data_IF_423697551959
#
_entry.id   IF_423697551959
#
_cell.length_a   1.000
_cell.length_b   1.000
_cell.length_c   1.000
_cell.angle_alpha   90.00
_cell.angle_beta   90.00
_cell.angle_gamma   90.00
#
_symmetry.space_group_name_H-M   'P 1'
#
loop_
_entity.id
_entity.type
_entity.pdbx_description
1 polymer ?
#
# COMPACT_ATOMS: atom_id res chain seq x y z
N UNK A 1 -37.16 -16.78 43.49
CA UNK A 1 -36.96 -16.65 41.67
C UNK A 1 -36.94 -18.22 40.85
N UNK A 2 -37.68 -18.57 40.19
CA UNK A 2 -38.09 -20.20 39.52
C UNK A 2 -36.63 -20.85 38.80
N UNK A 3 -36.30 -21.98 39.12
CA UNK A 3 -35.12 -22.68 38.96
C UNK A 3 -35.18 -22.65 36.34
N UNK A 4 -36.78 -22.25 36.43
CA UNK A 4 -36.75 -22.35 35.19
C UNK A 4 -36.15 -21.72 34.35
N UNK A 5 -36.57 -20.35 35.14
CA UNK A 5 -35.77 -18.95 34.69
C UNK A 5 -34.35 -18.83 34.65
N UNK A 6 -33.84 -18.97 35.37
CA UNK A 6 -32.42 -19.10 35.55
C UNK A 6 -31.85 -19.85 34.67
N UNK A 7 -32.12 -21.13 34.00
CA UNK A 7 -31.25 -21.91 32.98
C UNK A 7 -31.46 -20.79 31.72
N UNK A 8 -33.13 -20.55 31.34
CA UNK A 8 -33.02 -19.46 30.16
C UNK A 8 -31.95 -18.78 30.19
N UNK A 9 -31.59 -17.91 31.25
CA UNK A 9 -30.97 -16.97 31.69
C UNK A 9 -29.43 -17.28 31.19
N UNK A 10 -29.05 -18.34 31.45
CA UNK A 10 -27.32 -19.09 30.99
C UNK A 10 -27.45 -19.35 29.25
N UNK A 11 -28.84 -20.13 29.07
CA UNK A 11 -28.19 -19.90 27.67
C UNK A 11 -28.24 -18.66 26.61
N UNK A 12 -29.01 -17.66 27.32
CA UNK A 12 -28.82 -16.53 26.85
C UNK A 12 -27.61 -15.78 26.88
N UNK A 13 -26.92 -15.64 27.90
CA UNK A 13 -25.86 -15.41 28.25
C UNK A 13 -24.67 -16.22 27.62
N UNK A 14 -25.18 -17.68 27.22
CA UNK A 14 -23.61 -18.21 26.37
C UNK A 14 -23.70 -17.97 25.39
N UNK A 15 -24.78 -17.71 24.41
CA UNK A 15 -25.41 -17.03 23.28
C UNK A 15 -24.58 -15.83 23.18
N UNK A 16 -24.92 -15.23 23.99
CA UNK A 16 -24.21 -13.61 23.76
C UNK A 16 -22.83 -13.69 24.33
N UNK A 17 -21.79 -14.32 24.67
CA UNK A 17 -20.55 -14.42 24.90
C UNK A 17 -20.05 -14.62 23.60
N UNK A 18 -20.87 -15.88 22.78
CA UNK A 18 -20.35 -16.43 21.70
C UNK A 18 -20.75 -15.50 20.47
N UNK A 19 -21.29 -14.93 20.90
CA UNK A 19 -21.81 -13.52 19.91
C UNK A 19 -20.56 -12.15 19.32
N UNK A 20 -20.18 -12.00 20.92
CA UNK A 20 -19.66 -11.21 21.55
C UNK A 20 -18.05 -11.76 20.92
N UNK A 21 -17.48 -12.80 21.11
CA UNK A 21 -16.63 -13.23 20.94
C UNK A 21 -16.29 -13.50 19.09
N UNK A 22 -17.01 -14.01 19.01
CA UNK A 22 -17.41 -14.09 17.11
C UNK A 22 -17.06 -12.30 16.76
N UNK A 23 -17.93 -11.64 17.01
CA UNK A 23 -17.97 -10.22 16.87
C UNK A 23 -16.37 -9.49 16.73
N UNK A 24 -15.43 -9.98 18.14
CA UNK A 24 -14.00 -9.78 18.47
C UNK A 24 -13.17 -10.31 17.57
N UNK A 25 -13.28 -11.44 16.74
CA UNK A 25 -12.75 -12.45 16.21
C UNK A 25 -12.71 -11.78 14.93
N UNK A 26 -13.84 -11.22 14.36
CA UNK A 26 -13.66 -10.86 12.94
C UNK A 26 -13.28 -9.14 13.02
N UNK A 27 -13.13 -8.81 13.76
CA UNK A 27 -12.98 -6.96 14.25
C UNK A 27 -11.18 -7.34 14.40
N UNK A 28 -10.36 -8.40 15.13
CA UNK A 28 -9.53 -8.39 15.34
C UNK A 28 -8.65 -9.09 14.13
N UNK A 29 -9.39 -10.12 12.90
CA UNK A 29 -8.69 -10.36 12.07
C UNK A 29 -8.58 -9.39 10.85
N UNK A 30 -9.40 -8.31 10.95
CA UNK A 30 -9.55 -7.46 9.95
C UNK A 30 -8.57 -6.26 10.43
N UNK A 31 -8.20 -6.03 11.19
CA UNK A 31 -6.69 -5.09 12.09
C UNK A 31 -5.39 -5.74 11.45
N UNK A 32 -5.37 -7.49 11.66
CA UNK A 32 -3.82 -8.08 11.61
C UNK A 32 -3.93 -7.98 10.06
N UNK A 33 -5.01 -7.78 9.41
CA UNK A 33 -4.91 -8.15 7.27
C UNK A 33 -4.49 -6.98 7.22
N UNK A 34 -4.96 -5.93 7.80
CA UNK A 34 -4.51 -4.41 7.36
C UNK A 34 -2.99 -4.13 7.77
N UNK A 35 -2.19 -4.86 8.89
CA UNK A 35 -1.00 -4.25 9.15
C UNK A 35 -0.50 -5.46 8.14
N UNK A 36 -0.50 -6.76 8.02
CA UNK A 36 -0.23 -7.78 6.88
C UNK A 36 0.24 -7.23 5.70
N UNK A 37 -0.72 -6.36 4.91
CA UNK A 37 -0.95 -5.52 4.09
C UNK A 37 0.35 -4.65 3.54
N UNK A 38 0.24 -3.66 4.93
CA UNK A 38 1.88 -2.84 5.05
C UNK A 38 2.75 -3.22 4.65
N UNK A 39 2.99 -4.56 5.73
CA UNK A 39 4.36 -5.25 5.80
C UNK A 39 5.01 -5.93 4.28
N UNK A 40 3.93 -5.98 3.56
CA UNK A 40 3.95 -6.64 2.32
C UNK A 40 4.45 -5.94 1.59
N UNK A 41 3.96 -4.56 1.05
CA UNK A 41 4.34 -3.79 0.42
C UNK A 41 5.86 -2.97 0.76
N UNK A 42 6.08 -2.63 2.19
CA UNK A 42 7.40 -2.52 2.24
C UNK A 42 8.60 -3.82 2.63
N UNK A 43 8.13 -4.90 2.72
CA UNK A 43 8.96 -6.12 1.80
C UNK A 43 9.27 -6.01 0.32
N UNK A 44 8.67 -5.40 -0.75
CA UNK A 44 8.42 -5.56 -1.70
C UNK A 44 9.19 -4.39 -2.10
N UNK A 45 9.20 -3.52 -1.17
CA UNK A 45 9.80 -1.81 -1.61
C UNK A 45 11.24 -2.56 -1.48
N UNK A 46 11.37 -3.13 0.06
CA UNK A 46 12.99 -3.16 0.04
C UNK A 46 13.47 -4.06 -1.09
N UNK A 47 12.71 -4.88 -1.36
CA UNK A 47 13.43 -5.86 -2.43
C UNK A 47 13.54 -5.43 -3.58
N UNK A 48 12.62 -4.04 -4.13
CA UNK A 48 12.60 -3.21 -5.81
C UNK A 48 14.10 -2.44 -5.27
N UNK A 49 14.27 -1.59 -4.69
CA UNK A 49 15.21 -0.88 -3.94
C UNK A 49 16.64 -1.98 -4.05
N UNK A 50 16.74 -2.79 -3.63
CA UNK A 50 18.06 -3.43 -3.69
C UNK A 50 18.24 -4.47 -4.70
N UNK A 51 17.53 -4.59 -5.14
CA UNK A 51 17.65 -5.74 -6.58
C UNK A 51 17.26 -4.83 -7.99
N UNK A 52 16.41 -3.95 -8.09
CA UNK A 52 16.18 -3.33 -9.00
C UNK A 52 17.16 -2.52 -9.68
N UNK A 53 17.99 -2.24 -11.02
CA UNK A 53 18.84 -1.71 -11.60
C UNK A 53 18.34 0.14 -11.66
N UNK A 54 16.98 0.00 -12.07
CA UNK A 54 16.32 1.00 -12.28
C UNK A 54 16.21 2.40 -10.95
N UNK A 55 16.30 1.61 -10.14
CA UNK A 55 16.27 2.41 -8.52
C UNK A 55 17.61 2.49 -7.80
N UNK A 56 18.67 1.78 -8.04
CA UNK A 56 20.17 1.69 -7.45
C UNK A 56 20.54 3.05 -6.97
N UNK A 57 20.32 4.11 -7.74
CA UNK A 57 20.35 5.44 -6.42
C UNK A 57 19.72 5.50 -5.35
N UNK A 58 18.55 4.93 -5.41
CA UNK A 58 17.52 5.32 -3.71
C UNK A 58 17.66 4.38 -3.18
N UNK A 59 18.69 3.45 -2.91
CA UNK A 59 18.80 2.29 -2.26
C UNK A 59 18.67 2.63 -0.55
N UNK A 60 18.99 4.29 -0.47
CA UNK A 60 18.67 4.55 0.99
C UNK A 60 17.33 5.32 1.24
N UNK A 61 16.39 5.22 0.97
CA UNK A 61 15.34 5.43 0.87
C UNK A 61 14.74 4.64 2.20
N UNK A 62 14.13 5.75 3.49
CA UNK A 62 12.99 5.40 4.25
C UNK A 62 11.99 5.84 4.31
N UNK A 63 11.22 4.66 4.65
CA UNK A 63 9.66 4.68 4.20
C UNK A 63 9.06 5.71 5.72
N UNK A 64 8.79 6.55 5.83
CA UNK A 64 8.23 7.59 7.41
C UNK A 64 6.51 6.56 7.87
N UNK A 65 5.77 7.24 6.97
CA UNK A 65 4.43 6.63 6.80
C UNK A 65 3.67 5.94 5.72
N UNK A 66 3.03 5.47 6.06
CA UNK A 66 1.59 4.92 5.24
C UNK A 66 0.61 5.94 4.98
N UNK A 67 0.15 6.34 3.74
CA UNK A 67 -1.04 7.31 3.41
C UNK A 67 -1.69 6.20 2.86
N UNK A 68 -2.96 7.31 3.51
CA UNK A 68 -4.31 6.04 2.46
C UNK A 68 -4.82 6.70 1.36
N UNK A 69 -4.39 6.25 0.28
CA UNK A 69 -4.83 6.67 -1.23
C UNK A 69 -6.40 7.06 -1.34
N UNK A 70 -7.20 6.85 -0.80
CA UNK A 70 -8.73 7.34 -0.46
C UNK A 70 -8.28 8.67 -0.15
N UNK A 71 -7.63 8.87 0.82
CA UNK A 71 -7.71 10.24 1.44
C UNK A 71 -7.14 11.20 0.57
N UNK A 72 -6.36 10.82 -0.57
CA UNK A 72 -5.34 11.91 -1.40
C UNK A 72 -6.30 11.58 -2.85
N UNK A 73 -7.55 11.14 -2.90
CA UNK A 73 -8.09 10.85 -4.21
C UNK A 73 -7.16 10.08 -5.36
N UNK A 74 -6.31 9.12 -4.65
CA UNK A 74 -5.56 8.47 -5.50
C UNK A 74 -5.92 6.71 -5.07
N UNK A 75 -7.10 6.87 -5.98
CA UNK A 75 -7.75 5.02 -6.19
C UNK A 75 -7.37 4.80 -6.69
N UNK A 76 -6.39 4.75 -7.86
CA UNK A 76 -5.75 3.70 -9.08
C UNK A 76 -4.22 3.51 -8.30
N UNK A 77 -3.71 3.65 -6.60
CA UNK A 77 -2.80 3.41 -6.27
C UNK A 77 -3.59 2.29 -5.43
N UNK A 78 -2.70 1.13 -4.92
CA UNK A 78 -3.44 0.65 -3.85
C UNK A 78 -2.32 0.93 -2.52
N UNK A 79 -1.43 1.24 -2.97
CA UNK A 79 -0.80 2.27 -1.34
C UNK A 79 0.23 2.89 -1.46
N UNK A 80 0.29 4.18 -1.06
CA UNK A 80 1.42 5.20 -0.78
C UNK A 80 2.12 5.37 0.33
N UNK A 81 3.20 5.61 0.78
CA UNK A 81 4.02 6.38 1.42
C UNK A 81 4.67 7.26 1.50
N UNK A 82 4.73 8.17 2.37
CA UNK A 82 6.14 9.04 2.68
C UNK A 82 7.11 8.84 3.07
N UNK A 83 7.79 9.11 2.00
CA UNK A 83 9.51 8.32 1.77
C UNK A 83 10.75 9.62 2.15
N UNK A 84 11.74 9.52 2.78
CA UNK A 84 12.46 10.25 3.02
C UNK A 84 13.73 9.77 2.38
N UNK A 85 14.72 10.73 1.95
CA UNK A 85 16.60 10.23 1.73
C UNK A 85 17.21 11.65 1.62
N UNK A 86 18.17 11.26 2.52
CA UNK A 86 19.27 12.56 2.57
C UNK A 86 18.79 13.75 2.41
N UNK A 87 17.92 13.99 3.41
CA UNK A 87 16.92 14.84 3.76
C UNK A 87 15.50 15.47 2.84
N UNK A 88 15.61 15.05 1.62
CA UNK A 88 14.56 15.24 0.68
C UNK A 88 13.19 14.16 1.05
N UNK A 89 12.02 14.97 1.16
CA UNK A 89 11.05 14.31 1.30
C UNK A 89 10.29 13.93 0.17
N UNK A 90 9.92 12.66 0.16
CA UNK A 90 9.12 12.23 -1.21
C UNK A 90 7.97 11.25 -0.82
N UNK A 91 6.98 10.44 -2.16
CA UNK A 91 6.35 9.48 -1.70
C UNK A 91 6.92 8.38 -2.28
N UNK A 92 6.68 7.35 -2.08
CA UNK A 92 6.61 5.99 -2.78
C UNK A 92 5.19 5.69 -3.20
N UNK A 93 4.99 5.21 -4.52
CA UNK A 93 3.42 4.51 -4.49
C UNK A 93 3.32 3.21 -5.62
N UNK A 94 2.80 2.56 -4.71
CA UNK A 94 2.53 1.09 -5.60
C UNK A 94 0.78 0.76 -6.50
N UNK A 95 0.69 0.63 -7.80
CA UNK A 95 0.11 0.49 -8.26
C UNK A 95 0.24 -0.94 -9.15
N UNK A 96 -0.77 -1.36 -9.19
CA UNK A 96 -1.45 -2.48 -10.30
C UNK A 96 -1.33 -2.11 -11.92
N UNK A 97 -0.41 -3.36 -11.82
CA UNK A 97 -0.04 -2.61 -13.88
C UNK A 97 -0.41 -4.43 -14.36
N UNK A 98 -1.41 -4.52 -15.63
CA UNK A 98 -1.57 -5.56 -16.01
C UNK A 98 -0.40 -6.07 -16.78
N UNK A 99 -0.35 -7.09 -17.06
CA UNK A 99 0.84 -7.60 -17.75
C UNK A 99 0.38 -9.12 -18.29
N UNK A 100 1.21 -9.50 -19.45
CA UNK A 100 1.21 -10.99 -19.68
C UNK A 100 1.18 -11.95 -18.93
N UNK A 101 1.37 -12.22 -17.68
CA UNK A 101 1.00 -13.31 -16.51
C UNK A 101 0.17 -12.69 -15.57
N UNK A 102 -0.54 -11.39 -15.69
CA UNK A 102 -1.93 -11.53 -14.56
C UNK A 102 -1.35 -9.83 -13.87
N UNK A 103 -1.38 -9.41 -12.74
CA UNK A 103 -1.24 -7.99 -11.95
C UNK A 103 -0.20 -8.47 -11.28
N UNK A 104 0.61 -7.13 -11.87
CA UNK A 104 2.29 -7.07 -10.81
C UNK A 104 1.77 -5.54 -10.56
N UNK A 105 2.68 -5.63 -8.84
CA UNK A 105 2.42 -4.20 -8.79
C UNK A 105 3.74 -3.91 -8.90
N UNK A 106 3.65 -2.25 -9.86
CA UNK A 106 4.77 -1.32 -9.78
C UNK A 106 4.72 -0.29 -8.65
N UNK A 107 5.58 -0.30 -8.41
CA UNK A 107 6.57 0.95 -7.49
C UNK A 107 7.17 1.86 -8.49
N UNK A 108 6.67 2.91 -7.77
CA UNK A 108 7.42 4.36 -8.48
C UNK A 108 7.81 5.24 -6.87
N UNK A 109 8.64 6.22 -7.40
CA UNK A 109 8.93 6.76 -6.61
C UNK A 109 8.86 8.18 -7.09
N UNK A 110 8.22 9.04 -6.04
CA UNK A 110 8.51 10.87 -6.74
C UNK A 110 9.33 11.28 -5.68
N UNK A 111 10.20 12.21 -6.27
CA UNK A 111 11.28 13.29 -5.44
C UNK A 111 10.81 14.16 -6.63
N UNK A 112 11.35 15.59 -5.84
CA UNK A 112 11.44 17.05 -6.63
C UNK A 112 10.93 16.88 -8.03
N UNK A 113 9.52 16.89 -7.63
CA UNK A 113 8.54 17.05 -8.89
C UNK A 113 8.67 16.20 -10.11
N UNK A 114 9.26 15.20 -10.01
CA UNK A 114 9.74 13.54 -10.94
C UNK A 114 8.95 12.46 -10.49
N UNK A 115 8.40 11.67 -11.04
CA UNK A 115 7.88 10.30 -10.66
C UNK A 115 8.73 9.60 -11.47
N UNK A 116 9.89 8.99 -11.15
CA UNK A 116 10.42 7.22 -11.55
C UNK A 116 9.45 5.94 -11.30
N UNK A 117 9.75 5.11 -12.45
CA UNK A 117 9.30 3.57 -11.66
C UNK A 117 10.99 3.07 -11.32
N UNK A 118 10.54 2.60 -10.46
CA UNK A 118 11.60 1.08 -9.96
C UNK A 118 11.92 0.11 -10.04
N UNK A 119 10.24 -0.49 -10.21
CA UNK A 119 10.65 -2.22 -10.50
C UNK A 119 9.53 -2.61 -10.51
N UNK A 120 9.20 -3.84 -9.99
CA UNK A 120 7.70 -4.67 -10.22
C UNK A 120 8.39 -5.66 -8.49
N UNK A 121 7.23 -5.04 -7.86
CA UNK A 121 7.11 -6.23 -6.45
C UNK A 121 6.43 -7.55 -6.69
N UNK A 122 6.53 -8.38 -5.66
CA UNK A 122 6.49 -9.65 -5.52
C UNK A 122 7.44 -10.83 -6.29
N UNK A 123 8.80 -10.07 -5.78
CA UNK A 123 9.91 -10.87 -5.79
C UNK A 123 10.14 -10.85 -7.61
N UNK A 124 9.76 -10.27 -8.29
CA UNK A 124 10.21 -10.31 -9.55
C UNK A 124 11.18 -9.19 -10.17
N UNK A 125 11.50 -8.37 -9.63
CA UNK A 125 12.22 -6.73 -9.60
C UNK A 125 13.47 -7.35 -10.58
N UNK A 126 14.03 -8.68 -10.80
CA UNK A 126 15.16 -9.35 -11.39
C UNK A 126 15.03 -8.72 -13.14
N UNK A 127 13.64 -9.13 -13.59
CA UNK A 127 13.33 -9.07 -15.04
C UNK A 127 13.31 -7.64 -15.03
N UNK A 128 13.18 -7.53 -16.53
CA UNK A 128 12.52 -6.21 -16.80
C UNK A 128 11.39 -6.08 -17.07
N UNK A 129 10.55 -4.99 -16.81
CA UNK A 129 8.78 -5.29 -16.83
C UNK A 129 8.32 -5.29 -18.22
N UNK A 130 8.82 -4.94 -19.10
CA UNK A 130 8.88 -5.73 -20.68
C UNK A 130 8.62 -7.46 -20.75
N UNK A 131 9.35 -8.10 -20.03
CA UNK A 131 9.45 -9.36 -20.18
C UNK A 131 7.97 -9.62 -19.65
N UNK A 132 7.40 -9.08 -18.30
CA UNK A 132 6.13 -9.36 -17.87
C UNK A 132 5.12 -8.86 -19.28
N UNK A 133 5.18 -8.41 -20.19
CA UNK A 133 4.65 -7.55 -20.88
C UNK A 133 3.96 -6.24 -20.58
N UNK A 134 4.66 -5.26 -19.59
CA UNK A 134 4.34 -4.05 -19.04
C UNK A 134 5.40 -3.03 -20.18
N UNK A 135 4.22 -2.12 -21.10
CA UNK A 135 5.25 -1.51 -21.80
C UNK A 135 5.67 -0.60 -21.18
N UNK A 136 6.65 0.62 -21.93
CA UNK A 136 7.21 1.39 -21.34
C UNK A 136 6.30 2.51 -21.82
N UNK A 137 5.28 2.62 -23.01
CA UNK A 137 3.81 3.21 -22.95
C UNK A 137 3.44 3.17 -21.47
N UNK A 138 2.72 2.20 -21.23
CA UNK A 138 2.16 2.00 -19.38
C UNK A 138 2.25 2.82 -18.06
N UNK A 139 4.02 2.73 -18.26
CA UNK A 139 4.68 2.92 -17.31
C UNK A 139 5.07 4.36 -16.79
N UNK A 140 5.07 5.02 -18.02
CA UNK A 140 4.97 6.47 -18.50
C UNK A 140 3.80 7.10 -18.19
N UNK A 141 2.30 6.35 -18.70
CA UNK A 141 1.16 7.22 -18.75
C UNK A 141 0.50 7.09 -16.73
N UNK A 142 1.53 6.20 -15.97
CA UNK A 142 1.53 5.41 -14.77
C UNK A 142 1.98 6.55 -14.08
N UNK A 143 3.96 7.10 -14.47
CA UNK A 143 4.79 8.52 -13.75
C UNK A 143 3.93 9.52 -14.24
N UNK A 144 3.35 9.81 -15.12
CA UNK A 144 2.91 11.38 -15.64
C UNK A 144 1.41 11.42 -14.89
N UNK A 145 0.72 10.37 -14.51
CA UNK A 145 -0.76 10.50 -13.65
C UNK A 145 -0.11 10.61 -12.11
N UNK A 146 0.88 10.09 -11.07
CA UNK A 146 1.50 9.93 -10.40
C UNK A 146 2.01 11.47 -10.07
N UNK A 147 2.31 11.72 -11.00
CA UNK A 147 3.38 13.47 -11.32
C UNK A 147 1.90 14.12 -10.49
N UNK A 148 1.09 14.62 -11.51
CA UNK A 148 -0.27 15.44 -11.61
C UNK A 148 -0.74 15.48 -9.93
N UNK A 149 -0.99 13.82 -9.53
CA UNK A 149 -1.61 13.69 -8.39
C UNK A 149 -0.47 14.35 -7.24
N UNK A 150 0.52 13.89 -7.14
CA UNK A 150 1.73 14.46 -6.00
C UNK A 150 1.72 16.00 -6.00
N UNK A 151 1.89 16.47 -7.08
CA UNK A 151 2.20 18.21 -7.62
C UNK A 151 0.79 18.49 -7.16
N UNK A 152 -0.64 18.13 -7.36
CA UNK A 152 -1.71 19.14 -6.63
C UNK A 152 -1.75 18.69 -5.41
N UNK A 153 -1.11 17.24 -4.44
CA UNK A 153 -1.19 17.37 -3.04
C UNK A 153 0.05 17.96 -2.39
N UNK A 154 1.08 18.64 -3.13
CA UNK A 154 2.55 19.60 -2.53
C UNK A 154 1.32 21.22 -2.96
N UNK A 155 0.65 21.15 -3.98
CA UNK A 155 -0.02 22.49 -4.17
C UNK A 155 -1.12 23.04 -2.35
N UNK A 156 -1.80 21.72 -2.05
CA UNK A 156 -2.50 22.08 -1.29
C UNK A 156 -2.28 21.60 -0.03
N UNK A 157 -1.21 20.88 0.42
CA UNK A 157 -0.42 21.12 1.37
C UNK A 157 0.55 22.68 1.39
N UNK A 158 0.76 23.44 0.85
CA UNK A 158 1.29 24.86 0.75
C UNK A 158 0.53 25.78 0.80
N UNK A 159 -0.49 25.58 0.50
CA UNK A 159 -1.94 26.56 0.88
C UNK A 159 -2.64 26.36 2.27
N UNK A 160 -2.21 25.34 2.93
CA UNK A 160 -3.18 24.92 4.43
C UNK A 160 -2.52 25.54 5.68
N UNK A 161 -1.26 26.14 4.80
CA UNK A 161 -0.01 25.95 6.08
C UNK A 161 0.17 27.96 5.86
#
# INVERSE_FOLDING_TARGET
MNNSNIEQIKKYLLLFAFFIAAGLILWGSGYIISGLKSDVYLQDADYILKKSPLCSEYQDVEFIKALNPSSLNMNFCNAVFEVRMKEKKGYAAFVNMSGKYGICQGMFLYFTEKCFFCGLGGGIADKPAMYYGITSLTIKVSEQKLESAFERLEIKNKEEK
#
